data_IF_720438746225
#
_entry.id   IF_720438746225
#
_cell.length_a   1.000
_cell.length_b   1.000
_cell.length_c   1.000
_cell.angle_alpha   90.00
_cell.angle_beta   90.00
_cell.angle_gamma   90.00
#
_symmetry.space_group_name_H-M   'P 1'
#
loop_
_entity.id
_entity.type
_entity.pdbx_description
1 polymer ?
#
# COMPACT_ATOMS: atom_id res chain seq x y z
N UNK A 1 10.67 -0.38 17.79
CA UNK A 1 10.45 0.90 16.40
C UNK A 1 9.11 0.41 15.74
N UNK A 2 8.38 1.93 15.27
CA UNK A 2 7.63 1.53 14.35
C UNK A 2 7.48 1.26 12.99
N UNK A 3 6.56 0.25 12.29
CA UNK A 3 6.72 -0.53 11.29
C UNK A 3 7.30 0.79 10.27
N UNK A 4 7.91 0.40 9.33
CA UNK A 4 8.37 1.28 8.16
C UNK A 4 7.41 0.61 6.89
N UNK A 5 7.05 1.93 6.16
CA UNK A 5 5.95 1.85 4.89
C UNK A 5 6.86 0.51 4.54
N UNK A 6 7.59 -0.33 4.04
CA UNK A 6 7.79 -1.17 3.41
C UNK A 6 7.59 -2.61 3.97
N UNK A 7 7.97 -2.87 5.10
CA UNK A 7 7.21 -3.82 6.15
C UNK A 7 5.84 -4.12 6.32
N UNK A 8 5.05 -2.86 6.17
CA UNK A 8 3.46 -3.08 5.75
C UNK A 8 3.28 -3.50 4.62
N UNK A 9 3.91 -3.13 3.47
CA UNK A 9 3.69 -3.70 2.32
C UNK A 9 3.75 -4.77 2.43
N UNK A 10 5.17 -5.61 2.74
CA UNK A 10 5.23 -6.82 2.72
C UNK A 10 3.96 -7.90 3.48
N UNK A 11 3.86 -7.13 4.72
CA UNK A 11 2.55 -7.78 5.31
C UNK A 11 1.31 -8.02 4.76
N UNK A 12 0.85 -6.64 3.81
CA UNK A 12 -0.12 -6.58 3.02
C UNK A 12 0.07 -7.48 1.73
N UNK A 13 1.49 -7.75 1.17
CA UNK A 13 1.36 -9.10 0.25
C UNK A 13 0.79 -10.44 0.63
N UNK A 14 1.31 -10.76 2.10
CA UNK A 14 1.09 -11.87 2.81
C UNK A 14 -0.30 -12.39 3.02
N UNK A 15 -0.78 -11.22 3.02
CA UNK A 15 -2.18 -11.01 3.40
C UNK A 15 -3.24 -11.31 2.23
N UNK A 16 -2.66 -10.90 1.17
CA UNK A 16 -3.30 -10.98 0.02
C UNK A 16 -3.34 -12.55 -0.54
N UNK A 17 -2.04 -13.16 -0.50
CA UNK A 17 -2.00 -14.21 -0.84
C UNK A 17 -2.74 -15.58 0.01
N UNK A 18 -3.28 -14.63 1.25
CA UNK A 18 -3.95 -15.38 2.35
C UNK A 18 -5.38 -15.29 1.94
N UNK A 19 -5.88 -14.43 1.45
CA UNK A 19 -6.90 -13.76 1.23
C UNK A 19 -7.19 -14.78 -0.06
N UNK A 20 -6.69 -14.90 -1.19
CA UNK A 20 -6.95 -15.69 -2.64
C UNK A 20 -6.97 -17.28 -2.52
N UNK A 21 -6.46 -17.83 -1.11
CA UNK A 21 -6.62 -19.05 -0.67
C UNK A 21 -7.93 -19.39 -0.26
N UNK A 22 -8.40 -18.67 0.37
CA UNK A 22 -10.00 -18.70 0.79
C UNK A 22 -11.15 -19.03 0.08
N UNK A 23 -11.96 -19.59 0.13
CA UNK A 23 -12.98 -19.93 -0.71
C UNK A 23 -14.14 -18.89 -0.59
N UNK A 24 -14.18 -17.91 0.97
CA UNK A 24 -15.09 -17.02 1.30
C UNK A 24 -14.15 -15.65 1.78
N UNK A 25 -13.56 -14.71 1.37
CA UNK A 25 -12.19 -14.06 1.41
C UNK A 25 -12.56 -13.45 2.64
N UNK A 26 -12.10 -12.92 3.66
CA UNK A 26 -12.76 -12.23 4.76
C UNK A 26 -11.40 -11.64 5.37
N UNK A 27 -11.67 -10.54 4.53
CA UNK A 27 -10.53 -8.99 4.44
C UNK A 27 -10.62 -8.27 5.99
N UNK A 28 -11.56 -8.43 6.64
CA UNK A 28 -11.28 -8.10 8.44
C UNK A 28 -10.47 -8.79 9.58
N UNK A 29 -11.15 -9.74 9.09
CA UNK A 29 -10.17 -11.10 9.69
C UNK A 29 -8.68 -11.30 9.40
N UNK A 30 -8.60 -11.82 7.85
CA UNK A 30 -7.34 -11.26 7.40
C UNK A 30 -6.29 -9.96 7.99
N UNK A 31 -6.74 -9.15 7.66
CA UNK A 31 -6.34 -7.68 8.41
C UNK A 31 -5.95 -7.61 9.75
N UNK A 32 -6.72 -8.34 10.76
CA UNK A 32 -5.97 -8.48 12.33
C UNK A 32 -4.92 -9.24 12.24
N UNK A 33 -4.93 -10.55 11.54
CA UNK A 33 -3.98 -11.57 11.47
C UNK A 33 -2.90 -11.07 10.83
N UNK A 34 -2.64 -10.62 9.92
CA UNK A 34 -1.43 -9.47 9.66
C UNK A 34 -1.11 -8.52 10.09
N UNK A 35 -2.10 -7.74 10.94
CA UNK A 35 -1.67 -6.38 11.39
C UNK A 35 -1.51 -5.20 11.01
N UNK A 36 -1.91 -5.35 9.67
CA UNK A 36 -2.27 -4.54 8.80
C UNK A 36 -3.78 -3.80 8.63
N UNK A 37 -3.42 -2.39 7.58
CA UNK A 37 -4.90 -1.27 8.27
C UNK A 37 -5.92 -2.47 6.89
N UNK A 38 -7.56 -2.79 7.74
CA UNK A 38 -8.54 -3.09 6.23
C UNK A 38 -8.30 -2.35 5.46
N UNK A 39 -8.65 -0.78 5.64
CA UNK A 39 -8.42 -0.09 4.19
C UNK A 39 -7.23 0.10 3.27
N UNK A 40 -6.21 -0.46 3.41
CA UNK A 40 -4.84 -0.52 2.96
C UNK A 40 -5.25 -2.15 1.96
N UNK A 41 -5.57 -3.07 2.88
CA UNK A 41 -5.57 -4.43 2.40
C UNK A 41 -6.89 -4.35 1.72
N UNK A 42 -7.81 -3.97 1.71
CA UNK A 42 -8.91 -4.03 0.77
C UNK A 42 -8.68 -2.80 -0.92
N UNK A 43 -7.94 -1.63 -0.68
CA UNK A 43 -7.39 -1.20 -1.27
C UNK A 43 -6.88 -2.29 -2.43
N UNK A 44 -5.70 -2.69 -1.76
CA UNK A 44 -4.59 -3.24 -2.45
C UNK A 44 -5.53 -5.04 -2.93
N UNK A 45 -6.12 -5.25 -2.37
CA UNK A 45 -6.95 -6.47 -3.06
C UNK A 45 -7.89 -6.41 -4.15
N UNK A 46 -8.74 -5.29 -4.36
CA UNK A 46 -9.17 -4.65 -5.48
C UNK A 46 -8.01 -3.65 -6.81
N UNK A 47 -7.00 -4.43 -6.80
CA UNK A 47 -6.00 -4.51 -7.83
C UNK A 47 -5.30 -2.76 -7.59
N UNK A 48 -5.46 -2.21 -6.32
CA UNK A 48 -4.84 -0.66 -6.03
C UNK A 48 -3.24 -0.46 -6.06
N UNK A 49 -2.94 -0.11 -6.65
CA UNK A 49 -1.05 0.09 -7.06
C UNK A 49 -0.17 0.55 -5.35
N UNK A 50 0.47 0.18 -4.84
CA UNK A 50 1.49 0.36 -4.06
C UNK A 50 2.05 1.51 -4.09
N UNK A 51 2.14 2.56 -2.83
CA UNK A 51 3.02 3.62 -3.23
C UNK A 51 4.55 3.89 -4.09
N UNK A 52 4.96 2.53 -3.87
CA UNK A 52 6.60 2.48 -4.40
C UNK A 52 5.69 1.77 -5.60
N UNK A 53 4.97 1.17 -6.50
CA UNK A 53 5.02 1.01 -7.29
C UNK A 53 3.92 1.81 -8.39
N UNK A 54 4.26 3.05 -8.05
CA UNK A 54 3.42 4.11 -8.74
C UNK A 54 4.61 4.57 -9.83
N UNK A 55 4.44 4.60 -10.78
CA UNK A 55 5.41 5.35 -12.35
C UNK A 55 5.07 6.84 -11.69
N UNK A 56 6.10 7.86 -11.48
CA UNK A 56 6.22 9.25 -11.24
C UNK A 56 5.03 10.26 -12.30
N UNK A 57 4.51 10.61 -11.82
CA UNK A 57 3.65 11.30 -12.62
C UNK A 57 4.13 12.34 -14.08
N UNK A 58 5.04 12.56 -14.58
CA UNK A 58 6.38 12.86 -15.47
C UNK A 58 5.50 14.27 -15.52
N UNK A 59 4.85 15.06 -14.50
CA UNK A 59 5.26 16.66 -14.26
C UNK A 59 6.35 16.93 -13.24
N UNK A 60 7.09 17.79 -14.32
CA UNK A 60 8.36 18.59 -13.88
C UNK A 60 7.81 19.99 -12.50
N UNK A 61 7.83 19.82 -11.81
CA UNK A 61 8.16 20.84 -10.54
C UNK A 61 8.18 22.35 -11.65
N UNK A 62 7.39 23.37 -11.88
CA UNK A 62 7.74 24.36 -12.34
C UNK A 62 8.58 25.24 -11.28
N UNK A 63 9.02 26.16 -12.31
CA UNK A 63 10.39 26.55 -10.79
C UNK A 63 9.81 27.57 -10.25
N UNK A 64 8.61 28.26 -9.83
CA UNK A 64 7.48 28.91 -8.75
C UNK A 64 7.47 27.58 -7.98
N UNK A 65 7.51 26.90 -8.28
CA UNK A 65 7.09 25.28 -6.83
C UNK A 65 8.36 25.09 -6.40
N UNK A 66 9.61 25.03 -7.28
CA UNK A 66 10.84 24.58 -6.81
C UNK A 66 11.92 25.11 -6.01
N UNK A 67 11.29 25.82 -5.44
CA UNK A 67 11.94 26.86 -4.23
C UNK A 67 13.61 27.32 -4.70
N UNK A 68 13.10 28.67 -5.67
CA UNK A 68 14.49 29.68 -5.86
C UNK A 68 15.15 29.90 -4.80
N UNK A 69 16.39 29.06 -4.13
CA UNK A 69 16.56 29.71 -3.53
C UNK A 69 18.02 29.97 -4.34
N UNK A 70 18.31 31.28 -4.45
CA UNK A 70 19.34 32.15 -5.12
C UNK A 70 20.54 32.24 -3.80
#
# INVERSE_FOLDING_TARGET
MPKTNKEIEIEIEKAIDSLSNQSKPNIAKTAREFAVSESRLRRRWKGGKSPFQRQPNGRKLTPIQGGGFM
#
